data_IF_870355563806
#
_entry.id   IF_870355563806
#
_cell.length_a   1.000
_cell.length_b   1.000
_cell.length_c   1.000
_cell.angle_alpha   90.00
_cell.angle_beta   90.00
_cell.angle_gamma   90.00
#
_symmetry.space_group_name_H-M   'P 1'
#
loop_
_entity.id
_entity.type
_entity.pdbx_description
1 polymer ?
#
# COMPACT_ATOMS: atom_id res chain seq x y z
N UNK A 1 23.09 3.59 19.57
CA UNK A 1 22.15 4.78 19.11
C UNK A 1 21.14 5.05 19.83
N UNK A 2 20.80 6.29 20.18
CA UNK A 2 20.13 6.48 20.97
C UNK A 2 18.85 6.43 20.44
N UNK A 3 17.89 5.58 21.03
CA UNK A 3 16.74 5.20 20.65
C UNK A 3 15.71 7.03 20.22
N UNK A 4 15.93 7.56 21.11
CA UNK A 4 15.00 9.05 20.72
C UNK A 4 15.62 9.62 19.82
N UNK A 5 16.67 8.96 18.71
CA UNK A 5 17.18 10.08 18.07
C UNK A 5 16.42 9.37 16.81
N UNK A 6 16.17 7.79 16.45
CA UNK A 6 15.40 7.17 15.31
C UNK A 6 14.38 8.00 15.24
N UNK A 7 13.62 7.91 16.45
CA UNK A 7 12.08 8.01 16.34
C UNK A 7 12.35 10.08 16.23
N UNK A 8 12.71 10.64 16.66
CA UNK A 8 12.78 12.08 16.15
C UNK A 8 13.29 12.19 14.64
N UNK A 9 14.20 11.67 14.00
CA UNK A 9 14.31 11.53 12.49
C UNK A 9 13.20 11.01 11.53
N UNK A 10 12.34 9.73 12.11
CA UNK A 10 11.24 9.32 11.62
C UNK A 10 10.30 10.75 11.42
N UNK A 11 9.80 11.27 12.59
CA UNK A 11 8.88 12.41 12.89
C UNK A 11 8.65 13.22 12.11
N UNK A 12 10.41 14.01 11.84
CA UNK A 12 10.88 14.92 11.05
C UNK A 12 10.28 14.58 9.45
N UNK A 13 10.84 13.28 8.92
CA UNK A 13 10.45 12.69 7.66
C UNK A 13 8.99 12.39 8.01
N UNK A 14 8.32 11.99 8.08
CA UNK A 14 6.88 12.32 8.24
C UNK A 14 6.44 13.54 7.93
N UNK A 15 6.77 14.63 8.93
CA UNK A 15 6.44 15.70 8.93
C UNK A 15 6.80 16.39 7.54
N UNK A 16 7.67 16.62 6.65
CA UNK A 16 8.68 16.96 5.25
C UNK A 16 7.92 15.86 4.13
N UNK A 17 7.80 14.51 4.36
CA UNK A 17 7.38 13.90 3.13
C UNK A 17 5.63 14.68 2.63
N UNK A 18 5.36 14.25 1.10
CA UNK A 18 3.87 14.86 0.97
C UNK A 18 3.05 13.96 1.34
N UNK A 19 2.04 14.44 1.53
CA UNK A 19 0.74 13.99 2.30
C UNK A 19 0.33 12.43 1.52
N UNK A 20 0.67 12.40 -0.17
CA UNK A 20 0.28 11.31 -1.06
C UNK A 20 1.48 10.13 -0.90
N UNK A 21 2.48 10.52 -0.35
CA UNK A 21 3.59 9.09 0.33
C UNK A 21 2.87 8.47 0.98
N UNK A 22 2.26 8.70 2.03
CA UNK A 22 1.47 8.10 3.08
C UNK A 22 0.66 7.09 2.67
N UNK A 23 0.02 7.46 1.31
CA UNK A 23 -0.98 6.68 0.82
C UNK A 23 -0.63 6.21 -0.34
N UNK A 24 0.10 6.17 -0.72
CA UNK A 24 0.85 5.69 -2.15
C UNK A 24 0.31 3.92 -2.57
N UNK A 25 0.75 2.98 -1.83
CA UNK A 25 -0.06 2.18 -1.85
C UNK A 25 -1.14 1.64 -2.33
N UNK A 26 -2.09 2.80 -1.22
CA UNK A 26 -3.30 2.56 -1.16
C UNK A 26 -3.98 3.18 -2.92
N UNK A 27 -3.14 3.91 -3.45
CA UNK A 27 -3.71 4.63 -4.68
C UNK A 27 -3.72 3.49 -5.52
N UNK A 28 -1.92 3.21 -5.46
CA UNK A 28 -2.08 1.11 -6.62
C UNK A 28 -2.71 0.41 -6.40
N UNK A 29 -3.33 0.10 -5.44
CA UNK A 29 -4.53 -0.74 -4.83
C UNK A 29 -5.56 -0.25 -5.74
N UNK A 30 -6.02 0.96 -5.12
CA UNK A 30 -7.35 1.67 -5.91
C UNK A 30 -7.08 1.62 -7.20
N UNK A 31 -6.31 1.70 -7.97
CA UNK A 31 -5.68 1.76 -9.80
C UNK A 31 -5.96 0.13 -10.00
N UNK A 32 -5.52 -0.81 -9.42
CA UNK A 32 -6.25 -2.14 -9.31
C UNK A 32 -7.34 -2.47 -9.59
N UNK A 33 -8.08 -2.22 -8.46
CA UNK A 33 -9.22 -2.09 -8.09
C UNK A 33 -10.50 -1.47 -9.08
N UNK A 34 -9.86 -0.24 -9.99
CA UNK A 34 -10.63 0.14 -11.17
C UNK A 34 -10.43 -0.84 -12.19
N UNK A 35 -9.27 -1.53 -12.74
CA UNK A 35 -8.86 -2.48 -13.82
C UNK A 35 -9.55 -3.64 -13.42
N UNK A 36 -10.27 -4.13 -12.02
CA UNK A 36 -10.51 -5.15 -12.13
C UNK A 36 -12.19 -4.89 -12.25
N UNK A 37 -12.43 -3.72 -11.95
CA UNK A 37 -14.41 -2.99 -12.16
C UNK A 37 -14.37 -3.33 -13.80
N UNK A 38 -13.92 -2.53 -14.50
CA UNK A 38 -13.53 -2.34 -15.68
C UNK A 38 -13.61 -3.41 -16.52
N UNK A 39 -12.78 -4.46 -16.14
CA UNK A 39 -12.73 -5.96 -16.61
C UNK A 39 -14.27 -6.50 -16.39
N UNK A 40 -14.67 -6.62 -15.05
CA UNK A 40 -15.87 -7.11 -14.88
C UNK A 40 -16.89 -6.47 -15.58
N UNK A 41 -17.43 -5.31 -16.21
CA UNK A 41 -18.07 -4.84 -16.87
C UNK A 41 -18.02 -5.25 -17.93
N UNK A 42 -16.87 -5.32 -18.86
CA UNK A 42 -16.58 -5.90 -20.45
C UNK A 42 -16.79 -7.16 -19.98
N UNK A 43 -16.32 -7.61 -19.27
CA UNK A 43 -16.79 -9.05 -19.41
C UNK A 43 -18.34 -9.93 -18.91
N UNK A 44 -19.16 -8.93 -18.65
CA UNK A 44 -20.92 -8.65 -18.39
C UNK A 44 -21.25 -8.17 -19.73
N UNK A 45 -20.69 -7.77 -20.57
CA UNK A 45 -21.19 -6.98 -21.99
C UNK A 45 -21.13 -8.01 -23.26
N UNK A 46 -19.78 -8.74 -23.04
CA UNK A 46 -19.01 -9.49 -23.93
C UNK A 46 -19.30 -10.89 -23.81
N UNK A 47 -19.71 -11.98 -24.22
CA UNK A 47 -19.43 -13.40 -24.14
C UNK A 47 -17.96 -13.92 -23.85
N UNK A 48 -17.55 -13.63 -22.79
CA UNK A 48 -16.13 -14.22 -22.63
C UNK A 48 -16.22 -15.66 -22.53
N UNK A 49 -15.15 -16.70 -22.82
CA UNK A 49 -14.74 -17.86 -22.19
C UNK A 49 -14.75 -18.09 -20.52
N UNK A 50 -15.00 -18.25 -19.89
CA UNK A 50 -14.68 -18.74 -18.18
C UNK A 50 -13.88 -18.27 -17.72
N UNK A 51 -12.77 -19.46 -18.78
CA UNK A 51 -11.45 -19.64 -18.29
C UNK A 51 -10.80 -18.23 -18.51
N UNK A 52 -10.93 -17.71 -19.57
CA UNK A 52 -10.37 -16.18 -19.79
C UNK A 52 -10.55 -15.15 -18.95
N UNK A 53 -11.94 -15.20 -18.65
CA UNK A 53 -12.57 -14.13 -17.45
C UNK A 53 -11.80 -14.69 -16.06
N UNK A 54 -11.76 -15.96 -15.56
CA UNK A 54 -11.23 -15.95 -14.19
C UNK A 54 -9.41 -15.80 -14.94
N UNK A 55 -8.89 -16.04 -15.48
CA UNK A 55 -7.47 -16.04 -16.06
C UNK A 55 -7.05 -14.10 -15.54
N UNK A 56 -7.67 -13.12 -16.26
CA UNK A 56 -7.69 -12.09 -16.43
C UNK A 56 -7.69 -11.55 -14.96
N UNK A 57 -8.67 -12.28 -14.39
CA UNK A 57 -8.82 -11.72 -12.87
C UNK A 57 -7.66 -12.07 -12.00
N UNK A 58 -7.25 -12.97 -12.28
CA UNK A 58 -6.02 -13.34 -11.85
C UNK A 58 -4.64 -12.85 -11.43
N UNK A 59 -4.14 -12.16 -13.04
CA UNK A 59 -3.56 -11.62 -13.54
C UNK A 59 -3.94 -10.31 -12.96
N UNK A 60 -4.77 -9.35 -12.94
CA UNK A 60 -4.82 -8.42 -12.56
C UNK A 60 -4.73 -7.88 -11.01
N UNK A 61 -5.40 -9.44 -10.34
CA UNK A 61 -4.95 -9.57 -9.05
C UNK A 61 -3.50 -9.82 -8.64
N UNK A 62 -2.86 -10.65 -9.24
CA UNK A 62 -1.79 -10.41 -8.73
C UNK A 62 -0.03 -9.53 -9.12
N UNK A 63 -1.21 -8.96 -10.07
CA UNK A 63 -0.06 -7.62 -11.22
C UNK A 63 -0.81 -6.53 -9.73
N UNK A 64 -1.71 -6.26 -9.04
CA UNK A 64 -1.94 -5.29 -8.38
C UNK A 64 -1.24 -5.57 -7.16
N UNK A 65 -1.19 -6.65 -6.43
CA UNK A 65 -0.11 -7.35 -5.63
C UNK A 65 1.09 -6.89 -5.65
N UNK A 66 1.79 -7.24 -6.78
CA UNK A 66 3.52 -7.18 -7.27
C UNK A 66 3.22 -5.45 -7.28
N UNK A 67 2.59 -4.73 -7.87
CA UNK A 67 2.24 -3.08 -7.93
C UNK A 67 2.58 -2.32 -6.39
N UNK A 68 1.33 -2.76 -5.64
CA UNK A 68 1.67 -2.56 -4.11
C UNK A 68 2.81 -2.90 -3.43
N UNK A 69 3.45 -3.69 -3.81
CA UNK A 69 4.70 -4.23 -3.06
C UNK A 69 5.80 -3.23 -3.46
N UNK A 70 6.01 -3.24 -5.02
CA UNK A 70 6.88 -2.08 -5.88
C UNK A 70 6.38 -0.21 -5.79
N UNK A 71 5.28 -0.07 -4.81
CA UNK A 71 4.99 1.52 -4.71
C UNK A 71 5.73 1.85 -3.74
N UNK A 72 6.52 2.75 -3.32
CA UNK A 72 7.27 3.14 -2.34
C UNK A 72 6.41 3.86 -1.24
N UNK A 73 6.00 3.48 -0.38
CA UNK A 73 5.45 4.02 0.66
C UNK A 73 6.27 4.66 1.49
N UNK A 74 6.18 5.81 2.17
CA UNK A 74 6.67 6.60 3.38
C UNK A 74 6.31 6.32 4.54
N UNK A 75 6.81 6.94 5.15
CA UNK A 75 6.42 6.94 6.95
C UNK A 75 5.17 7.10 7.26
N UNK A 76 4.62 6.02 8.17
CA UNK A 76 3.24 6.48 8.55
C UNK A 76 2.98 6.86 9.98
N UNK A 77 2.16 7.75 10.96
CA UNK A 77 1.93 7.95 12.43
C UNK A 77 1.66 6.29 12.75
N UNK A 78 1.39 5.28 12.44
CA UNK A 78 1.17 3.96 12.83
C UNK A 78 2.79 3.89 13.13
N UNK A 79 3.82 3.90 12.15
CA UNK A 79 5.20 3.22 12.60
C UNK A 79 6.06 3.72 13.79
N UNK A 80 5.83 5.04 13.53
CA UNK A 80 6.44 5.99 14.60
C UNK A 80 5.65 5.79 16.28
N UNK A 81 4.14 5.37 16.16
CA UNK A 81 3.76 5.03 17.28
C UNK A 81 4.28 3.92 18.14
N UNK A 82 4.28 2.96 17.06
CA UNK A 82 4.65 1.41 17.55
C UNK A 82 5.86 1.63 17.70
N UNK A 83 7.00 2.22 17.27
CA UNK A 83 8.57 2.19 17.42
C UNK A 83 8.31 3.09 19.00
N UNK A 84 8.01 4.03 19.36
CA UNK A 84 7.98 4.98 20.26
C UNK A 84 7.45 3.98 21.88
N UNK A 85 6.34 3.42 21.34
CA UNK A 85 6.01 2.43 22.31
C UNK A 85 6.53 1.44 22.38
N UNK A 86 7.42 0.74 21.88
CA UNK A 86 8.48 -0.46 21.84
C UNK A 86 9.60 0.23 22.93
N UNK A 87 10.33 1.12 22.49
CA UNK A 87 11.04 1.96 23.35
C UNK A 87 10.96 2.17 24.56
N UNK A 88 9.79 2.78 24.85
CA UNK A 88 9.25 3.07 26.00
C UNK A 88 9.12 1.95 27.00
N UNK A 89 8.71 0.38 26.48
CA UNK A 89 8.47 -0.67 26.99
C UNK A 89 9.80 -1.35 27.24
N UNK A 90 11.20 -0.94 26.92
CA UNK A 90 12.39 -1.68 26.59
C UNK A 90 12.96 -1.07 27.65
N UNK A 91 13.04 0.44 27.91
CA UNK A 91 13.61 1.18 28.88
C UNK A 91 12.97 1.61 29.94
N UNK A 92 11.93 0.82 30.97
CA UNK A 92 11.19 0.44 32.01
C UNK A 92 11.68 -1.07 32.30
#
# INVERSE_FOLDING_TARGET
MNPNLITDILRAKLADQPIIKRYANTATAAVGLVVALLWAVVSAGVDVPANITTGVLVLVSFGTVVGIKFTPNGVTERQVDELERYVKNREG
#
